data_IF_904807705611
#
_entry.id   IF_904807705611
#
_cell.length_a   1.000
_cell.length_b   1.000
_cell.length_c   1.000
_cell.angle_alpha   90.00
_cell.angle_beta   90.00
_cell.angle_gamma   90.00
#
_symmetry.space_group_name_H-M   'P 1'
#
loop_
_entity.id
_entity.type
_entity.pdbx_description
1 polymer ?
#
# COMPACT_ATOMS: atom_id res chain seq x y z
N UNK A 1 -68.26 151.11 -52.94
CA UNK A 1 -67.96 151.25 -52.13
C UNK A 1 -68.18 149.82 -51.11
N UNK A 2 -69.05 149.78 -50.98
CA UNK A 2 -69.81 147.90 -50.19
C UNK A 2 -68.91 147.16 -50.70
N UNK A 3 -69.25 146.83 -52.24
CA UNK A 3 -68.59 145.82 -53.10
C UNK A 3 -67.54 145.26 -52.92
N UNK A 4 -66.20 146.26 -52.85
CA UNK A 4 -64.54 146.23 -52.34
C UNK A 4 -64.65 145.63 -51.08
N UNK A 5 -65.10 146.65 -50.11
CA UNK A 5 -65.10 145.77 -48.44
C UNK A 5 -65.38 144.52 -48.38
N UNK A 6 -66.95 143.87 -49.24
CA UNK A 6 -67.01 142.68 -49.39
C UNK A 6 -65.95 141.65 -49.81
N UNK A 7 -65.20 142.35 -50.71
CA UNK A 7 -64.32 141.55 -51.34
C UNK A 7 -62.79 141.25 -50.50
N UNK A 8 -62.73 142.26 -49.95
CA UNK A 8 -61.36 142.63 -49.18
C UNK A 8 -61.82 141.25 -47.71
N UNK A 9 -62.98 141.37 -47.59
CA UNK A 9 -63.47 140.55 -46.18
C UNK A 9 -63.48 139.11 -46.69
N UNK A 10 -64.24 138.77 -47.78
CA UNK A 10 -63.49 137.57 -48.19
C UNK A 10 -61.94 137.24 -48.75
N UNK A 11 -61.63 138.01 -49.13
CA UNK A 11 -60.28 137.62 -49.20
C UNK A 11 -59.14 136.87 -47.90
N UNK A 12 -59.71 137.81 -46.97
CA UNK A 12 -58.97 138.15 -45.52
C UNK A 12 -59.35 136.30 -45.41
N UNK A 13 -61.02 135.95 -45.11
CA UNK A 13 -61.41 134.77 -44.95
C UNK A 13 -60.47 133.97 -45.37
N UNK A 14 -60.71 134.22 -46.79
CA UNK A 14 -60.10 133.12 -47.68
C UNK A 14 -58.33 133.04 -47.64
N UNK A 15 -57.64 134.08 -47.12
CA UNK A 15 -56.21 133.94 -46.72
C UNK A 15 -56.35 133.44 -45.01
N UNK A 16 -57.34 133.62 -44.17
CA UNK A 16 -57.20 132.63 -43.34
C UNK A 16 -57.39 131.27 -43.28
N UNK A 17 -58.41 130.54 -44.04
CA UNK A 17 -58.49 129.12 -44.25
C UNK A 17 -57.43 128.66 -44.92
N UNK A 18 -56.48 129.58 -45.59
CA UNK A 18 -55.20 128.90 -46.43
C UNK A 18 -54.56 128.94 -45.37
N UNK A 19 -54.30 129.67 -44.85
CA UNK A 19 -53.23 129.82 -43.50
C UNK A 19 -53.24 128.42 -42.37
N UNK A 20 -54.75 128.66 -42.28
CA UNK A 20 -55.22 127.16 -41.18
C UNK A 20 -55.13 125.46 -41.66
N UNK A 21 -55.23 125.94 -42.89
CA UNK A 21 -55.00 124.51 -44.15
C UNK A 21 -53.74 124.06 -44.21
N UNK A 22 -52.65 125.67 -44.42
CA UNK A 22 -51.49 125.28 -44.37
C UNK A 22 -50.54 124.81 -42.89
N UNK A 23 -51.34 124.98 -42.01
CA UNK A 23 -51.15 124.41 -40.61
C UNK A 23 -51.32 123.13 -40.31
N UNK A 24 -52.40 122.76 -40.96
CA UNK A 24 -53.20 121.47 -40.84
C UNK A 24 -52.55 120.45 -41.78
N UNK A 25 -51.82 121.02 -42.68
CA UNK A 25 -51.25 120.08 -43.52
C UNK A 25 -49.44 119.88 -43.09
N UNK A 26 -49.11 120.89 -42.05
CA UNK A 26 -48.13 120.92 -41.59
C UNK A 26 -47.90 119.86 -40.09
N UNK A 27 -48.93 120.47 -39.62
CA UNK A 27 -49.04 118.74 -38.46
C UNK A 27 -49.32 117.64 -38.95
N UNK A 28 -49.79 117.39 -39.91
CA UNK A 28 -49.94 115.97 -40.96
C UNK A 28 -48.77 115.39 -41.47
N UNK A 29 -48.11 116.20 -42.16
CA UNK A 29 -46.39 115.80 -42.46
C UNK A 29 -45.77 115.45 -41.26
N UNK A 30 -45.92 116.67 -40.27
CA UNK A 30 -45.21 115.50 -38.29
C UNK A 30 -45.42 114.42 -38.26
N UNK A 31 -47.04 114.54 -38.06
CA UNK A 31 -47.69 113.27 -37.51
C UNK A 31 -47.24 112.18 -38.32
N UNK A 32 -47.37 112.16 -39.90
CA UNK A 32 -46.65 111.16 -40.80
C UNK A 32 -45.11 110.46 -40.39
N UNK A 33 -44.64 111.84 -40.31
CA UNK A 33 -42.95 111.44 -39.85
C UNK A 33 -42.98 110.78 -38.59
N UNK A 34 -43.47 111.08 -37.92
CA UNK A 34 -43.23 110.54 -36.50
C UNK A 34 -43.70 108.72 -36.70
N UNK A 35 -45.11 108.73 -37.34
CA UNK A 35 -45.48 107.53 -37.73
C UNK A 35 -44.41 106.38 -38.59
N UNK A 36 -43.60 106.73 -39.75
CA UNK A 36 -43.00 106.50 -40.05
C UNK A 36 -41.41 106.07 -39.56
N UNK A 37 -41.11 106.84 -38.34
CA UNK A 37 -40.29 106.61 -37.44
C UNK A 37 -40.16 105.78 -36.44
N UNK A 38 -41.87 105.66 -36.07
CA UNK A 38 -42.02 104.36 -35.13
C UNK A 38 -41.98 102.79 -36.12
N UNK A 39 -42.44 103.24 -37.15
CA UNK A 39 -42.58 101.72 -38.00
C UNK A 39 -41.13 101.58 -38.42
N UNK A 40 -40.07 101.95 -38.57
CA UNK A 40 -38.54 101.87 -38.65
C UNK A 40 -38.42 101.19 -37.82
N UNK A 41 -38.76 101.96 -36.31
CA UNK A 41 -38.26 100.92 -34.65
C UNK A 41 -39.16 99.84 -34.78
N UNK A 42 -40.36 99.61 -35.07
CA UNK A 42 -41.21 98.46 -35.24
C UNK A 42 -40.17 97.26 -35.94
N UNK A 43 -40.02 97.96 -36.67
CA UNK A 43 -39.49 96.82 -38.02
C UNK A 43 -38.20 95.92 -37.04
N UNK A 44 -37.20 96.78 -37.15
CA UNK A 44 -35.42 96.52 -36.46
C UNK A 44 -36.25 96.08 -35.28
N UNK A 45 -36.99 96.40 -34.36
CA UNK A 45 -37.04 95.07 -33.35
C UNK A 45 -37.85 93.73 -33.65
N UNK A 46 -38.55 93.81 -34.85
CA UNK A 46 -39.14 92.57 -35.20
C UNK A 46 -37.97 91.48 -36.05
N UNK A 47 -36.68 92.52 -36.77
CA UNK A 47 -36.06 91.60 -36.76
C UNK A 47 -34.75 90.89 -35.99
N UNK A 48 -34.84 91.95 -35.22
CA UNK A 48 -34.02 91.15 -33.82
C UNK A 48 -34.85 90.44 -33.66
N UNK A 49 -35.81 90.10 -33.44
CA UNK A 49 -36.68 89.10 -32.34
C UNK A 49 -36.84 88.17 -33.32
N UNK A 50 -36.81 88.29 -34.70
CA UNK A 50 -36.79 87.51 -35.79
C UNK A 50 -35.21 86.38 -35.65
N UNK A 51 -34.34 86.95 -35.82
CA UNK A 51 -32.93 86.56 -35.26
C UNK A 51 -32.89 85.83 -34.18
N UNK A 52 -33.03 86.08 -32.96
CA UNK A 52 -33.24 85.31 -31.61
C UNK A 52 -34.13 84.11 -31.54
N UNK A 53 -34.93 84.09 -32.58
CA UNK A 53 -35.55 83.21 -32.45
C UNK A 53 -35.32 81.78 -32.92
N UNK A 54 -34.29 82.35 -34.08
CA UNK A 54 -33.79 81.84 -35.21
C UNK A 54 -32.79 81.06 -34.31
N UNK A 55 -32.01 82.02 -33.80
CA UNK A 55 -30.51 81.36 -32.55
C UNK A 55 -31.23 80.26 -31.41
N UNK A 56 -32.49 80.67 -30.95
CA UNK A 56 -33.02 79.69 -29.96
C UNK A 56 -33.82 78.53 -30.78
N UNK A 57 -34.08 78.32 -31.84
CA UNK A 57 -34.10 77.19 -32.57
C UNK A 57 -33.20 76.29 -33.09
N UNK A 58 -31.91 76.84 -33.45
CA UNK A 58 -31.10 76.14 -33.58
C UNK A 58 -29.97 75.42 -31.91
N UNK A 59 -29.91 76.12 -31.01
CA UNK A 59 -29.94 75.85 -29.48
C UNK A 59 -30.77 74.82 -28.81
N UNK A 60 -32.10 74.91 -29.76
CA UNK A 60 -33.03 73.42 -29.49
C UNK A 60 -32.17 72.65 -30.46
N UNK A 61 -32.28 72.71 -31.03
CA UNK A 61 -32.47 71.37 -32.65
C UNK A 61 -30.86 71.20 -32.04
N UNK A 62 -29.88 71.75 -31.47
CA UNK A 62 -28.58 70.96 -31.00
C UNK A 62 -28.86 70.34 -29.54
N UNK A 63 -29.55 70.91 -28.76
CA UNK A 63 -30.20 69.97 -27.51
C UNK A 63 -30.19 68.68 -27.32
N UNK A 64 -31.30 68.64 -28.49
CA UNK A 64 -32.11 67.69 -28.86
C UNK A 64 -31.20 66.64 -29.55
N UNK A 65 -30.34 67.40 -30.13
CA UNK A 65 -29.30 65.72 -30.98
C UNK A 65 -28.58 65.54 -29.49
N UNK A 66 -27.85 66.26 -28.86
CA UNK A 66 -27.20 66.13 -27.98
C UNK A 66 -27.79 64.78 -26.79
N UNK A 67 -29.22 65.02 -26.43
CA UNK A 67 -30.11 64.50 -25.78
C UNK A 67 -30.05 63.06 -26.18
N UNK A 68 -30.99 62.62 -27.54
CA UNK A 68 -30.10 61.23 -28.59
C UNK A 68 -29.16 60.61 -28.18
N UNK A 69 -28.58 61.20 -28.21
CA UNK A 69 -26.74 60.94 -28.63
C UNK A 69 -26.97 59.85 -27.00
N UNK A 70 -27.09 60.75 -26.17
CA UNK A 70 -27.21 60.64 -24.77
C UNK A 70 -27.77 59.07 -24.08
N UNK A 71 -29.25 59.28 -25.09
CA UNK A 71 -29.99 57.78 -24.74
C UNK A 71 -29.33 56.79 -25.34
N UNK A 72 -28.87 57.08 -26.44
CA UNK A 72 -28.48 55.98 -27.18
C UNK A 72 -27.13 55.16 -26.34
N UNK A 73 -25.98 56.06 -25.45
CA UNK A 73 -24.85 55.62 -24.83
C UNK A 73 -25.78 55.35 -23.45
N UNK A 74 -27.07 55.78 -23.33
CA UNK A 74 -27.58 55.31 -21.65
C UNK A 74 -28.07 53.41 -22.37
N UNK A 75 -28.76 52.91 -23.30
CA UNK A 75 -29.17 52.25 -23.89
C UNK A 75 -28.03 51.51 -24.00
N UNK A 76 -27.02 51.54 -24.63
CA UNK A 76 -25.86 50.41 -25.00
C UNK A 76 -25.14 50.82 -23.36
N UNK A 77 -25.01 51.04 -22.46
CA UNK A 77 -24.27 51.28 -20.77
C UNK A 77 -25.39 49.89 -20.31
N UNK A 78 -26.76 50.10 -20.92
CA UNK A 78 -27.42 49.07 -19.61
C UNK A 78 -27.36 48.02 -20.16
N UNK A 79 -27.56 47.44 -21.64
CA UNK A 79 -26.98 46.69 -22.68
C UNK A 79 -26.02 45.33 -22.12
N UNK A 80 -24.69 46.45 -21.58
CA UNK A 80 -23.67 46.10 -21.15
C UNK A 80 -23.67 46.13 -20.08
N UNK A 81 -24.31 46.49 -19.16
CA UNK A 81 -24.58 45.99 -17.70
C UNK A 81 -25.03 44.58 -17.61
N UNK A 82 -26.71 44.23 -18.41
CA UNK A 82 -27.09 43.37 -18.12
C UNK A 82 -26.28 42.17 -18.90
N UNK A 83 -25.49 42.02 -19.71
CA UNK A 83 -24.74 40.74 -20.10
C UNK A 83 -23.62 40.75 -19.20
N UNK A 84 -23.08 41.81 -18.39
CA UNK A 84 -22.52 41.35 -17.36
C UNK A 84 -22.51 40.77 -16.26
N UNK A 85 -23.84 41.19 -15.82
CA UNK A 85 -25.04 40.31 -14.91
C UNK A 85 -25.22 38.83 -15.46
N UNK A 86 -25.28 38.52 -16.48
CA UNK A 86 -25.45 36.94 -17.31
C UNK A 86 -24.00 36.50 -17.07
N UNK A 87 -22.99 36.91 -17.53
CA UNK A 87 -21.72 36.44 -17.38
C UNK A 87 -21.76 36.29 -15.60
N UNK A 88 -21.66 37.06 -15.14
CA UNK A 88 -21.56 36.87 -13.40
C UNK A 88 -22.36 35.66 -12.69
N UNK A 89 -23.10 35.54 -12.94
CA UNK A 89 -24.67 34.31 -12.91
C UNK A 89 -23.56 33.03 -13.58
N UNK A 90 -23.49 33.18 -14.43
CA UNK A 90 -22.68 31.92 -14.87
C UNK A 90 -21.65 31.47 -14.51
N UNK A 91 -20.37 32.45 -14.01
CA UNK A 91 -19.22 32.31 -13.29
C UNK A 91 -19.97 31.57 -11.85
N UNK A 92 -20.43 32.33 -10.97
CA UNK A 92 -21.32 31.25 -9.71
C UNK A 92 -21.70 30.24 -9.91
N UNK A 93 -22.62 29.47 -10.98
CA UNK A 93 -22.81 28.45 -11.28
C UNK A 93 -21.91 27.91 -11.43
N UNK A 94 -20.87 27.71 -11.87
CA UNK A 94 -19.82 27.00 -12.52
C UNK A 94 -18.85 27.16 -11.04
N UNK A 95 -18.69 27.70 -10.47
CA UNK A 95 -17.88 27.58 -8.77
C UNK A 95 -18.81 27.20 -8.18
N UNK A 96 -20.19 26.88 -7.97
CA UNK A 96 -20.77 25.97 -7.17
C UNK A 96 -21.12 24.60 -7.44
N UNK A 97 -20.84 24.64 -8.70
CA UNK A 97 -20.55 23.24 -9.56
C UNK A 97 -19.17 22.59 -9.00
N UNK A 98 -18.20 23.46 -9.18
CA UNK A 98 -16.82 22.97 -9.16
C UNK A 98 -16.63 22.53 -7.24
N UNK A 99 -17.38 23.56 -6.77
CA UNK A 99 -17.19 23.32 -5.25
C UNK A 99 -18.08 21.86 -4.61
N UNK A 100 -18.90 21.23 -5.60
CA UNK A 100 -19.84 20.42 -5.71
C UNK A 100 -18.89 19.06 -6.09
N UNK A 101 -18.52 19.07 -6.73
CA UNK A 101 -17.49 18.33 -7.38
C UNK A 101 -16.11 18.26 -6.59
N UNK A 102 -15.86 18.95 -5.82
CA UNK A 102 -14.75 18.93 -4.81
C UNK A 102 -14.96 18.24 -3.19
N UNK A 103 -15.98 19.06 -2.91
CA UNK A 103 -16.58 17.86 -1.88
C UNK A 103 -16.81 16.45 -2.02
N UNK A 104 -17.60 16.19 -3.44
CA UNK A 104 -17.59 14.63 -3.34
C UNK A 104 -16.14 13.76 -3.46
N UNK A 105 -15.39 14.84 -4.27
CA UNK A 105 -13.79 14.62 -4.23
C UNK A 105 -12.90 13.80 -2.88
N UNK A 106 -13.29 14.70 -2.09
CA UNK A 106 -13.00 14.85 -0.84
C UNK A 106 -13.08 13.66 0.40
N UNK A 107 -14.69 13.43 0.31
CA UNK A 107 -15.77 12.33 0.43
C UNK A 107 -15.04 11.20 0.09
N UNK A 108 -15.23 10.80 -1.53
CA UNK A 108 -14.35 9.33 -1.55
C UNK A 108 -13.16 9.33 -1.23
N UNK A 109 -11.63 10.39 -1.09
CA UNK A 109 -10.93 10.30 -0.45
C UNK A 109 -10.80 9.12 0.97
N UNK A 110 -12.04 10.35 1.60
CA UNK A 110 -11.83 10.25 3.17
C UNK A 110 -12.35 8.75 3.23
N UNK A 111 -12.93 7.98 2.16
CA UNK A 111 -13.73 6.58 2.20
C UNK A 111 -12.47 5.36 1.61
N UNK A 112 -11.78 5.75 0.54
CA UNK A 112 -10.50 5.06 0.90
C UNK A 112 -9.47 4.83 1.25
N UNK A 113 -9.26 5.78 2.65
CA UNK A 113 -8.48 5.77 3.24
C UNK A 113 -8.87 5.23 4.53
N UNK A 114 -10.49 5.28 4.95
CA UNK A 114 -10.67 4.37 6.08
C UNK A 114 -10.88 2.58 5.46
N UNK A 115 -11.19 2.45 4.37
CA UNK A 115 -10.62 0.85 3.76
C UNK A 115 -9.47 0.99 3.34
N UNK A 116 -8.19 1.48 3.25
CA UNK A 116 -7.13 1.34 3.74
C UNK A 116 -6.76 1.14 4.75
N UNK A 117 -6.97 1.69 6.28
CA UNK A 117 -6.87 1.34 7.33
C UNK A 117 -7.12 0.45 8.08
N UNK A 118 -8.45 -0.22 6.85
CA UNK A 118 -9.14 -1.42 7.68
C UNK A 118 -8.26 -2.62 7.08
N UNK A 119 -7.81 -2.61 5.85
CA UNK A 119 -6.76 -3.48 5.06
C UNK A 119 -5.10 -3.41 6.41
N UNK A 120 -5.12 -2.37 6.49
CA UNK A 120 -4.02 -2.48 7.10
C UNK A 120 -4.32 -3.33 8.40
N UNK A 121 -5.25 -2.86 9.09
CA UNK A 121 -5.34 -3.51 10.28
C UNK A 121 -5.41 -5.26 10.36
N UNK A 122 -6.08 -5.43 9.14
CA UNK A 122 -6.45 -7.22 8.88
C UNK A 122 -5.28 -7.43 8.21
N UNK A 123 -4.05 -7.18 7.74
CA UNK A 123 -3.06 -7.30 7.47
C UNK A 123 -1.90 -7.53 9.10
N UNK A 124 -2.15 -6.94 9.59
CA UNK A 124 -1.67 -6.92 10.89
C UNK A 124 -1.98 -8.43 11.62
N UNK A 125 -3.36 -8.64 11.64
CA UNK A 125 -3.79 -9.32 11.68
C UNK A 125 -3.42 -10.84 11.72
N UNK A 126 -3.53 -10.91 10.16
CA UNK A 126 -2.74 -12.34 9.63
C UNK A 126 -1.53 -12.40 9.81
N UNK A 127 -0.85 -11.03 9.93
CA UNK A 127 0.97 -11.72 10.38
C UNK A 127 0.50 -12.19 11.64
N UNK A 128 0.01 -11.65 12.62
CA UNK A 128 0.18 -12.08 13.91
C UNK A 128 -0.48 -13.66 14.09
N UNK A 129 -1.68 -14.21 13.47
CA UNK A 129 -1.76 -15.25 13.00
C UNK A 129 -0.61 -16.32 12.98
N UNK A 130 -0.35 -15.79 11.87
CA UNK A 130 1.22 -16.41 11.10
C UNK A 130 2.28 -16.73 12.23
N UNK A 131 2.47 -15.93 12.61
CA UNK A 131 3.60 -15.87 13.86
C UNK A 131 3.38 -16.99 15.01
N UNK A 132 1.92 -16.44 15.54
CA UNK A 132 1.52 -17.79 16.28
C UNK A 132 1.51 -19.22 15.90
N UNK A 133 1.14 -19.53 14.26
CA UNK A 133 0.75 -20.99 13.84
C UNK A 133 2.44 -21.06 13.51
N UNK A 134 3.48 -20.51 13.05
CA UNK A 134 4.70 -21.09 13.10
C UNK A 134 5.41 -21.41 15.10
N UNK A 135 5.09 -20.53 15.55
CA UNK A 135 5.47 -20.84 17.01
C UNK A 135 5.37 -22.26 17.32
N UNK A 136 3.68 -22.82 17.04
CA UNK A 136 2.85 -23.84 17.23
C UNK A 136 3.72 -24.99 16.69
N UNK A 137 3.90 -24.52 15.12
CA UNK A 137 4.79 -25.54 14.26
C UNK A 137 6.25 -26.16 14.91
N UNK A 138 7.11 -24.98 15.12
CA UNK A 138 8.26 -25.18 15.85
C UNK A 138 8.34 -25.95 17.17
N UNK A 139 7.17 -25.51 17.86
CA UNK A 139 6.59 -26.26 19.23
C UNK A 139 6.39 -27.85 19.50
N UNK A 140 6.07 -28.05 18.04
CA UNK A 140 5.69 -29.51 18.01
C UNK A 140 6.70 -30.15 16.67
N UNK A 141 7.38 -29.42 16.31
CA UNK A 141 8.60 -30.37 16.10
C UNK A 141 9.50 -30.55 17.03
N UNK A 142 9.88 -29.71 18.13
CA UNK A 142 10.47 -30.06 19.04
C UNK A 142 10.06 -30.94 19.92
N UNK A 143 8.47 -30.58 20.26
CA UNK A 143 8.12 -32.13 20.70
C UNK A 143 8.24 -33.86 20.27
N UNK A 144 8.10 -33.63 18.52
CA UNK A 144 8.19 -34.72 18.46
C UNK A 144 9.53 -35.71 18.20
N UNK A 145 10.64 -34.26 18.03
CA UNK A 145 12.51 -34.47 17.91
C UNK A 145 12.51 -35.45 19.82
N UNK A 146 11.89 -34.23 20.67
CA UNK A 146 12.13 -35.15 21.84
C UNK A 146 11.76 -36.52 22.05
N UNK A 147 10.37 -37.01 21.60
CA UNK A 147 9.42 -38.16 21.64
C UNK A 147 10.72 -39.19 20.71
N UNK A 148 11.02 -38.59 19.64
CA UNK A 148 12.16 -39.53 19.06
C UNK A 148 13.27 -40.08 19.63
N UNK A 149 13.81 -38.97 20.19
CA UNK A 149 15.17 -39.48 21.57
C UNK A 149 14.94 -40.32 22.51
N UNK A 150 13.43 -39.92 23.70
CA UNK A 150 13.13 -40.95 24.26
C UNK A 150 13.07 -42.16 23.82
N UNK A 151 12.50 -42.09 22.75
CA UNK A 151 12.14 -44.11 22.32
C UNK A 151 13.44 -44.29 21.62
N UNK A 152 14.21 -43.83 21.16
CA UNK A 152 15.57 -44.46 20.66
C UNK A 152 16.89 -44.81 22.46
N UNK A 153 16.27 -43.88 23.29
CA UNK A 153 16.89 -44.19 24.48
C UNK A 153 16.08 -45.18 25.00
N UNK A 154 14.50 -45.78 25.10
CA UNK A 154 13.93 -46.96 25.75
C UNK A 154 14.19 -47.94 24.40
N UNK A 155 14.51 -48.46 23.38
CA UNK A 155 14.89 -49.06 22.64
C UNK A 155 16.48 -49.81 23.06
N UNK A 156 17.33 -48.77 22.96
CA UNK A 156 18.44 -48.72 23.85
C UNK A 156 18.48 -49.60 25.15
N UNK A 157 17.49 -49.01 25.97
CA UNK A 157 17.44 -49.44 27.43
C UNK A 157 16.69 -51.14 27.76
N UNK A 158 15.92 -51.05 26.90
CA UNK A 158 15.22 -52.63 26.53
C UNK A 158 16.11 -53.51 26.25
N UNK A 159 16.86 -53.56 24.93
CA UNK A 159 18.01 -54.02 24.69
C UNK A 159 19.24 -54.16 25.67
N UNK A 160 19.81 -53.75 26.66
CA UNK A 160 20.45 -53.57 27.50
C UNK A 160 19.59 -54.63 28.63
N UNK A 161 18.72 -54.44 28.79
CA UNK A 161 17.96 -54.90 30.15
C UNK A 161 17.64 -56.34 29.35
N UNK A 162 17.39 -56.78 28.16
CA UNK A 162 17.51 -58.10 27.69
C UNK A 162 19.04 -58.83 27.53
N UNK A 163 20.15 -58.16 27.26
CA UNK A 163 21.56 -58.76 27.75
C UNK A 163 21.42 -59.29 29.01
N UNK A 164 21.52 -58.04 30.12
CA UNK A 164 21.85 -58.58 31.22
C UNK A 164 20.98 -59.71 31.73
N UNK A 165 19.33 -59.66 31.08
CA UNK A 165 18.54 -60.98 31.86
C UNK A 165 18.95 -61.93 31.27
N UNK A 166 19.48 -62.14 29.91
CA UNK A 166 20.00 -63.17 29.04
C UNK A 166 21.24 -63.92 29.72
N UNK A 167 21.84 -62.91 30.52
CA UNK A 167 23.43 -63.22 30.87
C UNK A 167 23.34 -63.50 32.54
N UNK A 168 21.69 -63.08 33.22
CA UNK A 168 21.73 -63.93 34.59
C UNK A 168 21.13 -64.77 34.82
N UNK A 169 20.78 -65.08 33.19
CA UNK A 169 19.85 -66.89 33.33
C UNK A 169 20.60 -67.34 32.92
N UNK A 170 21.61 -67.41 32.23
CA UNK A 170 22.83 -68.22 32.16
C UNK A 170 23.75 -68.40 33.12
N UNK A 171 24.09 -67.77 34.12
CA UNK A 171 25.12 -67.59 35.11
C UNK A 171 24.39 -68.47 36.49
N UNK A 172 22.74 -68.26 36.35
CA UNK A 172 22.00 -69.16 36.93
C UNK A 172 21.98 -71.02 36.94
N UNK A 173 21.66 -70.91 35.44
CA UNK A 173 22.10 -72.00 34.97
C UNK A 173 23.28 -72.89 35.01
N UNK A 174 24.30 -72.38 34.66
CA UNK A 174 25.32 -72.82 35.29
C UNK A 174 25.63 -72.91 36.57
N UNK A 175 25.46 -71.63 37.48
CA UNK A 175 25.52 -72.43 39.15
C UNK A 175 24.70 -73.02 39.23
N UNK A 176 23.63 -73.69 39.04
CA UNK A 176 23.28 -75.39 39.35
C UNK A 176 23.79 -76.23 39.14
N UNK A 177 24.87 -76.12 38.07
CA UNK A 177 25.88 -77.62 37.84
C UNK A 177 27.04 -77.29 38.40
N UNK A 178 27.49 -78.90 39.47
CA UNK A 178 28.22 -78.45 40.17
C UNK A 178 29.94 -78.58 40.10
N UNK A 179 30.01 -77.38 38.98
CA UNK A 179 31.20 -76.68 38.35
C UNK A 179 32.71 -76.53 39.42
N UNK A 180 33.68 -76.62 39.04
CA UNK A 180 34.93 -75.73 39.21
C UNK A 180 34.71 -73.86 39.16
N UNK A 181 35.15 -73.03 39.84
CA UNK A 181 34.74 -72.03 39.70
C UNK A 181 35.62 -71.42 38.35
N UNK A 182 36.69 -72.39 38.01
CA UNK A 182 37.53 -72.09 36.77
C UNK A 182 36.93 -72.52 35.39
N UNK A 183 35.95 -73.34 35.24
CA UNK A 183 34.88 -74.01 34.48
C UNK A 183 33.90 -73.09 34.12
N UNK A 184 33.40 -72.71 35.54
CA UNK A 184 32.37 -71.08 35.53
C UNK A 184 32.74 -69.86 34.84
N UNK A 185 34.20 -69.67 34.59
CA UNK A 185 34.67 -68.65 34.60
C UNK A 185 34.83 -68.68 32.79
N UNK A 186 35.38 -69.99 32.42
CA UNK A 186 35.72 -70.66 30.73
C UNK A 186 34.12 -70.80 29.97
N UNK A 187 33.11 -70.57 30.89
CA UNK A 187 31.56 -71.26 30.19
C UNK A 187 31.15 -69.43 30.04
N UNK A 188 31.22 -68.85 31.53
CA UNK A 188 30.97 -67.19 31.03
C UNK A 188 31.50 -66.71 29.83
N UNK A 189 32.72 -66.37 29.58
CA UNK A 189 33.65 -66.52 28.12
C UNK A 189 33.25 -66.59 26.78
N UNK A 190 32.92 -67.93 27.36
CA UNK A 190 32.14 -68.54 25.83
C UNK A 190 30.89 -68.07 25.28
N UNK A 191 30.18 -67.92 26.78
CA UNK A 191 28.77 -67.19 26.28
C UNK A 191 28.76 -65.41 25.62
N UNK A 192 29.87 -64.85 26.60
CA UNK A 192 30.08 -63.68 26.13
C UNK A 192 30.73 -63.35 24.34
N UNK A 193 31.43 -64.42 24.01
CA UNK A 193 31.57 -64.89 23.10
C UNK A 193 30.68 -64.57 22.06
N UNK A 194 29.74 -65.84 22.02
CA UNK A 194 28.63 -66.78 21.82
C UNK A 194 27.77 -65.09 21.25
N UNK A 195 27.54 -64.34 22.47
CA UNK A 195 26.19 -63.08 22.56
C UNK A 195 27.24 -62.14 21.57
N UNK A 196 28.32 -61.59 21.34
CA UNK A 196 29.24 -60.17 20.71
C UNK A 196 28.85 -60.85 19.57
N UNK A 197 29.48 -62.24 19.21
CA UNK A 197 28.37 -63.02 17.76
C UNK A 197 27.48 -62.89 16.89
N UNK A 198 26.06 -62.72 17.93
CA UNK A 198 24.99 -62.18 17.27
C UNK A 198 24.49 -61.15 17.72
N UNK A 199 25.57 -60.50 17.88
CA UNK A 199 25.47 -58.96 18.40
C UNK A 199 26.01 -58.32 16.77
N UNK A 200 26.99 -59.01 16.03
CA UNK A 200 27.64 -58.74 15.04
C UNK A 200 29.24 -58.01 15.58
N UNK A 201 29.62 -58.03 16.64
CA UNK A 201 30.51 -57.48 17.53
C UNK A 201 31.81 -58.58 17.49
N UNK A 202 32.38 -58.70 16.38
CA UNK A 202 33.03 -59.81 15.98
C UNK A 202 34.68 -59.55 16.72
N UNK A 203 34.79 -58.40 17.43
CA UNK A 203 35.95 -58.09 17.96
C UNK A 203 35.85 -58.14 19.68
N UNK A 204 34.44 -58.41 20.12
CA UNK A 204 34.46 -58.42 21.47
C UNK A 204 34.57 -60.14 21.23
N UNK A 205 33.72 -60.88 20.74
CA UNK A 205 33.87 -62.04 20.15
C UNK A 205 35.56 -63.15 20.65
N UNK A 206 36.26 -61.93 19.84
CA UNK A 206 37.64 -62.74 19.27
C UNK A 206 38.07 -62.30 20.79
N UNK A 207 38.34 -61.65 21.86
CA UNK A 207 38.63 -61.11 23.00
C UNK A 207 38.02 -61.87 24.38
N UNK A 208 36.97 -62.36 24.05
CA UNK A 208 36.34 -63.16 24.92
C UNK A 208 36.07 -64.79 25.03
N UNK A 209 37.00 -65.47 23.63
CA UNK A 209 37.29 -66.17 23.15
C UNK A 209 38.29 -66.75 23.63
N UNK A 210 39.66 -65.12 23.39
CA UNK A 210 40.66 -65.20 23.60
C UNK A 210 41.40 -65.73 25.02
N UNK A 211 40.35 -64.50 25.70
CA UNK A 211 40.87 -65.34 27.19
C UNK A 211 40.25 -66.44 27.88
N UNK A 212 39.27 -67.02 26.83
CA UNK A 212 38.68 -68.36 27.63
C UNK A 212 39.75 -69.02 27.33
N UNK A 213 40.79 -69.16 26.40
CA UNK A 213 41.69 -69.99 26.38
C UNK A 213 42.92 -69.99 27.58
N UNK A 214 42.74 -68.74 28.12
CA UNK A 214 43.84 -68.59 29.35
C UNK A 214 43.27 -69.27 30.70
N UNK A 215 41.63 -69.92 30.79
CA UNK A 215 41.28 -70.17 31.81
C UNK A 215 40.97 -71.81 31.58
N UNK A 216 41.54 -72.65 30.54
CA UNK A 216 41.04 -73.51 29.78
C UNK A 216 41.16 -74.54 30.76
N UNK A 217 40.41 -75.75 30.89
CA UNK A 217 41.10 -77.49 31.17
C UNK A 217 41.05 -78.27 29.75
N UNK A 218 41.32 -77.97 28.97
CA UNK A 218 41.26 -78.56 27.70
C UNK A 218 42.78 -78.36 26.81
N UNK A 219 43.05 -79.00 26.11
CA UNK A 219 44.03 -79.38 24.75
C UNK A 219 43.65 -78.11 23.93
N UNK A 220 44.55 -77.78 23.04
CA UNK A 220 44.55 -76.76 22.16
C UNK A 220 43.78 -76.95 20.98
N UNK A 221 43.51 -78.41 20.61
CA UNK A 221 42.47 -78.80 19.53
C UNK A 221 41.17 -79.36 20.08
N UNK A 222 40.71 -79.39 21.43
CA UNK A 222 39.82 -79.67 21.99
C UNK A 222 38.71 -78.12 22.32
N UNK A 223 39.73 -77.27 22.50
CA UNK A 223 39.21 -75.99 22.53
C UNK A 223 38.54 -75.06 21.71
N UNK A 224 39.09 -75.30 20.21
CA UNK A 224 38.00 -75.35 19.45
C UNK A 224 36.35 -75.78 18.86
N UNK A 225 36.99 -76.99 19.11
CA UNK A 225 35.63 -78.12 19.03
C UNK A 225 34.49 -77.45 20.15
N UNK A 226 35.19 -77.36 21.26
CA UNK A 226 34.29 -77.16 22.20
C UNK A 226 33.66 -75.99 22.31
N UNK A 227 34.31 -75.00 21.63
CA UNK A 227 33.42 -73.34 21.06
C UNK A 227 32.65 -73.89 20.54
N UNK A 228 33.01 -74.41 19.10
CA UNK A 228 31.68 -74.71 18.55
C UNK A 228 30.82 -75.60 18.49
N UNK A 229 30.55 -76.49 19.20
CA UNK A 229 29.91 -76.92 19.82
C UNK A 229 28.73 -76.60 21.26
N UNK A 230 29.68 -75.32 22.03
CA UNK A 230 28.97 -74.75 22.54
C UNK A 230 27.90 -73.21 22.05
N UNK A 231 28.62 -73.46 21.01
CA UNK A 231 27.58 -72.14 20.53
C UNK A 231 26.83 -72.34 19.53
N UNK A 232 26.90 -73.50 18.87
CA UNK A 232 26.29 -74.74 18.38
C UNK A 232 24.80 -74.94 19.86
N UNK A 233 25.20 -75.45 20.44
CA UNK A 233 24.24 -75.72 21.65
C UNK A 233 23.19 -74.44 21.91
N UNK A 234 24.12 -73.39 22.34
CA UNK A 234 23.55 -71.77 22.47
C UNK A 234 22.60 -71.32 21.37
N UNK A 235 22.96 -71.32 19.96
CA UNK A 235 22.43 -71.68 19.16
C UNK A 235 21.04 -72.03 18.82
N UNK A 236 21.06 -73.38 19.18
CA UNK A 236 19.95 -74.53 19.47
C UNK A 236 18.82 -73.81 20.28
N UNK A 237 19.16 -73.43 21.64
CA UNK A 237 18.70 -73.20 22.55
C UNK A 237 18.21 -71.72 22.43
N UNK A 238 18.44 -70.92 21.35
CA UNK A 238 18.01 -69.87 21.74
C UNK A 238 17.46 -69.53 20.30
N UNK A 239 17.20 -70.39 19.34
CA UNK A 239 16.31 -70.48 17.55
C UNK A 239 17.28 -69.74 16.72
N UNK A 240 18.83 -69.24 17.18
CA UNK A 240 19.21 -68.70 16.22
C UNK A 240 20.29 -69.14 15.50
N UNK A 241 20.52 -69.16 14.03
CA UNK A 241 21.09 -70.07 13.29
C UNK A 241 22.21 -69.74 13.37
N UNK A 242 23.20 -71.16 13.49
CA UNK A 242 24.97 -70.33 13.50
C UNK A 242 25.31 -70.47 12.03
N UNK A 243 25.60 -69.62 12.20
CA UNK A 243 26.22 -69.18 10.46
C UNK A 243 28.07 -69.95 11.01
N UNK A 244 28.30 -70.61 10.97
CA UNK A 244 29.78 -71.11 10.71
C UNK A 244 30.45 -71.45 9.70
N UNK A 245 30.32 -70.89 8.49
CA UNK A 245 30.82 -70.43 7.52
C UNK A 245 31.61 -68.80 7.42
N UNK A 246 30.08 -67.80 7.86
CA UNK A 246 30.56 -66.46 8.29
C UNK A 246 31.87 -66.40 9.33
N UNK A 247 31.43 -67.34 10.36
CA UNK A 247 32.50 -67.40 11.87
C UNK A 247 33.47 -67.59 11.44
N UNK A 248 34.01 -69.00 10.54
CA UNK A 248 35.21 -69.87 10.41
C UNK A 248 36.13 -68.58 9.46
N UNK A 249 35.38 -67.98 8.35
CA UNK A 249 36.11 -67.30 7.63
C UNK A 249 36.34 -65.57 8.09
N UNK A 250 35.63 -65.16 9.32
CA UNK A 250 35.94 -63.79 9.77
C UNK A 250 37.50 -63.76 10.25
N UNK A 251 38.38 -62.17 9.65
CA UNK A 251 39.76 -62.21 10.15
C UNK A 251 40.58 -62.75 11.73
N UNK A 252 39.35 -61.84 12.64
CA UNK A 252 39.12 -62.49 14.00
C UNK A 252 39.30 -63.92 14.25
N UNK A 253 38.60 -64.71 14.03
CA UNK A 253 38.91 -66.16 14.62
C UNK A 253 39.84 -66.28 13.82
N UNK A 254 40.46 -66.23 12.83
CA UNK A 254 41.33 -66.83 11.77
C UNK A 254 42.70 -66.37 12.85
N UNK A 255 42.45 -65.30 13.22
CA UNK A 255 43.97 -64.54 13.92
C UNK A 255 43.71 -65.08 15.45
N UNK A 256 42.61 -65.57 15.89
CA UNK A 256 42.67 -66.32 17.22
C UNK A 256 43.15 -67.68 17.25
N UNK A 257 42.83 -67.95 16.13
CA UNK A 257 43.27 -69.86 15.86
C UNK A 257 44.63 -69.51 15.46
N UNK A 258 45.58 -68.54 15.42
CA UNK A 258 47.21 -68.43 14.66
C UNK A 258 47.92 -68.88 16.25
N UNK A 259 47.55 -68.97 17.73
CA UNK A 259 48.15 -69.32 18.98
C UNK A 259 48.07 -70.49 19.24
N UNK A 260 46.38 -70.82 18.90
CA UNK A 260 45.79 -72.19 19.01
C UNK A 260 46.75 -73.88 18.31
N UNK A 261 47.14 -72.98 17.10
CA UNK A 261 47.64 -74.43 15.92
C UNK A 261 49.04 -73.99 15.63
N UNK A 262 49.57 -73.45 16.44
CA UNK A 262 51.12 -73.40 16.52
C UNK A 262 51.73 -73.06 14.75
N UNK A 263 51.15 -71.94 13.97
CA UNK A 263 51.57 -71.52 13.03
C UNK A 263 52.99 -70.46 13.25
N UNK A 264 54.21 -70.98 13.19
CA UNK A 264 55.06 -70.21 13.00
C UNK A 264 55.09 -69.51 12.09
N UNK A 265 55.23 -68.29 12.46
CA UNK A 265 55.60 -66.95 10.93
C UNK A 265 57.00 -67.43 10.61
N UNK A 266 56.54 -67.94 9.39
CA UNK A 266 57.78 -68.39 8.50
C UNK A 266 58.24 -66.89 7.72
N UNK A 267 59.16 -66.10 8.51
CA UNK A 267 59.79 -64.74 7.92
C UNK A 267 60.34 -65.57 6.77
N UNK A 268 60.01 -65.57 5.76
CA UNK A 268 60.95 -65.78 4.31
C UNK A 268 61.62 -63.95 3.83
N UNK A 269 62.59 -64.07 4.61
CA UNK A 269 63.65 -62.87 4.19
C UNK A 269 63.92 -63.22 2.85
N UNK A 270 63.89 -62.45 1.91
CA UNK A 270 64.06 -62.49 0.65
C UNK A 270 65.52 -62.54 0.45
N UNK A 271 66.08 -63.09 -0.78
CA UNK A 271 66.78 -62.28 -1.63
C UNK A 271 65.98 -62.38 -3.05
#
# INVERSE_FOLDING_TARGET
QGELEQSQSQLHETEEVLEQSQSQLHQTEEMLEQSQSQLHETEEMLEKSQSQLHETQEELTHSQSQLHETEEVLEQSQSQLHQTQGELEQSQSQLHETQGELEQSQSQLYQVQAELQEYHSQLHQVQAELEQTTALLNQSQAQLHRTEVVLEQSLTQQHQTQEQLSRWRFEQAIASQKNSPIQIQYELLVWDAWYAYQNSDLTKMGECLQQSIKCTPFSHTEIVLNWLDSFAKLSSEKGCELDTYSLTNSREWKQLLRPILGVKKITLSMP
#
